data_IF_279730092537
#
_entry.id   IF_279730092537
#
_cell.length_a   1.000
_cell.length_b   1.000
_cell.length_c   1.000
_cell.angle_alpha   90.00
_cell.angle_beta   90.00
_cell.angle_gamma   90.00
#
_symmetry.space_group_name_H-M   'P 1'
#
loop_
_entity.id
_entity.type
_entity.pdbx_description
1 polymer ?
#
# COMPACT_ATOMS: atom_id res chain seq x y z
N UNK A 1 17.61 28.84 6.01
CA UNK A 1 18.01 27.55 5.31
C UNK A 1 16.98 27.15 4.56
N UNK A 2 16.65 26.89 2.83
CA UNK A 2 15.77 26.63 2.71
C UNK A 2 15.27 24.92 2.53
N UNK A 3 13.73 24.78 2.55
CA UNK A 3 13.08 23.53 2.81
C UNK A 3 14.20 22.71 1.52
N UNK A 4 14.70 23.28 0.03
CA UNK A 4 14.85 22.29 -0.82
C UNK A 4 16.12 21.48 -0.76
N UNK A 5 16.66 21.88 0.54
CA UNK A 5 18.06 21.40 1.14
C UNK A 5 17.38 20.09 1.79
N UNK A 6 16.52 19.74 2.50
CA UNK A 6 15.81 18.65 2.63
C UNK A 6 16.27 17.31 2.21
N UNK A 7 16.76 16.92 1.32
CA UNK A 7 16.98 16.51 0.34
C UNK A 7 18.35 15.34 0.67
N UNK A 8 19.37 16.03 1.94
CA UNK A 8 20.42 15.31 2.48
C UNK A 8 19.65 14.78 4.02
N UNK A 9 19.06 15.53 4.69
CA UNK A 9 18.58 15.29 5.90
C UNK A 9 18.12 13.76 5.82
N UNK A 10 18.41 12.95 6.58
CA UNK A 10 17.82 11.25 7.09
C UNK A 10 16.32 11.54 6.98
N UNK A 11 15.32 11.22 5.98
CA UNK A 11 14.34 11.20 6.34
C UNK A 11 13.55 11.20 7.62
N UNK A 12 12.64 11.81 8.07
CA UNK A 12 12.00 11.48 9.36
C UNK A 12 11.60 10.19 9.51
N UNK A 13 12.24 8.96 10.96
CA UNK A 13 11.90 8.52 11.05
C UNK A 13 11.06 7.71 12.24
N UNK A 14 10.46 6.49 12.40
CA UNK A 14 10.52 5.65 14.12
C UNK A 14 11.32 5.16 14.79
N UNK A 15 12.14 5.12 15.18
CA UNK A 15 13.02 4.25 15.29
C UNK A 15 12.65 2.74 15.89
N UNK A 16 11.58 2.95 16.95
CA UNK A 16 11.24 1.96 17.58
C UNK A 16 10.30 1.11 16.37
N UNK A 17 10.19 0.89 15.32
CA UNK A 17 9.80 0.09 14.29
C UNK A 17 10.61 0.66 12.79
N UNK A 18 11.64 1.27 12.53
CA UNK A 18 12.56 1.57 11.86
C UNK A 18 12.11 2.16 9.86
N UNK A 19 9.76 2.37 10.51
CA UNK A 19 9.65 3.04 9.39
C UNK A 19 9.23 4.54 9.00
N UNK A 20 9.77 4.85 8.03
CA UNK A 20 9.79 6.42 7.61
C UNK A 20 7.84 7.02 8.21
N UNK A 21 8.28 8.10 8.26
CA UNK A 21 6.79 9.09 8.65
C UNK A 21 6.90 9.61 7.02
N UNK A 22 5.66 9.89 6.15
CA UNK A 22 5.87 9.90 5.19
C UNK A 22 4.73 11.33 4.40
N UNK A 23 4.62 12.00 3.58
CA UNK A 23 3.85 13.04 3.21
C UNK A 23 4.00 14.10 3.87
N UNK A 24 2.89 14.75 4.13
CA UNK A 24 2.86 16.13 5.07
C UNK A 24 3.71 15.89 5.96
N UNK A 25 3.05 15.24 6.86
CA UNK A 25 4.23 13.94 8.33
C UNK A 25 5.60 14.09 8.50
N UNK A 26 5.98 13.84 7.36
CA UNK A 26 7.57 13.76 7.08
C UNK A 26 8.48 15.47 7.00
N UNK A 27 7.63 15.79 5.77
CA UNK A 27 8.08 17.75 5.64
C UNK A 27 8.02 18.33 7.41
N UNK A 28 6.94 18.32 7.58
CA UNK A 28 6.46 18.81 9.31
C UNK A 28 7.87 18.57 10.00
N UNK A 29 7.87 17.40 10.52
CA UNK A 29 8.96 16.98 11.25
C UNK A 29 9.91 17.18 10.94
N UNK A 30 10.71 17.29 9.67
CA UNK A 30 11.86 17.74 9.34
C UNK A 30 12.33 19.37 9.32
N UNK A 31 10.86 19.82 9.01
CA UNK A 31 10.72 21.62 9.23
C UNK A 31 11.24 21.89 10.88
N UNK A 32 10.52 20.60 12.17
CA UNK A 32 9.96 20.90 13.24
C UNK A 32 11.82 20.25 13.89
N UNK A 33 12.70 20.10 12.94
CA UNK A 33 13.70 19.12 13.59
C UNK A 33 14.87 20.42 13.53
N UNK A 34 14.64 21.29 12.55
CA UNK A 34 15.35 22.71 12.04
C UNK A 34 14.74 23.80 12.75
N UNK A 35 14.27 23.81 13.01
CA UNK A 35 13.11 24.56 14.14
C UNK A 35 13.95 24.67 15.37
N UNK A 36 13.64 23.00 16.08
CA UNK A 36 14.97 23.02 17.31
C UNK A 36 16.48 22.69 17.51
N UNK A 37 17.03 23.00 16.58
CA UNK A 37 18.28 22.66 15.96
C UNK A 37 18.67 20.90 16.48
N UNK A 38 17.26 19.90 15.91
CA UNK A 38 17.47 18.81 16.32
C UNK A 38 18.64 18.24 15.82
N UNK A 39 19.64 16.97 15.97
CA UNK A 39 20.60 16.85 15.13
C UNK A 39 20.06 15.14 14.59
N UNK A 40 19.16 14.75 15.10
CA UNK A 40 18.63 13.38 15.14
C UNK A 40 17.33 13.72 13.90
N UNK A 41 17.12 13.19 13.11
CA UNK A 41 15.59 12.98 12.33
C UNK A 41 14.80 11.33 13.00
N UNK A 42 14.89 11.39 13.80
CA UNK A 42 13.95 10.14 14.89
C UNK A 42 12.99 10.61 15.42
N UNK A 43 11.48 10.35 15.57
CA UNK A 43 10.45 10.67 16.20
C UNK A 43 9.47 9.68 16.38
N UNK A 44 9.54 9.52 18.17
CA UNK A 44 8.53 8.74 18.85
C UNK A 44 7.38 9.31 19.72
N UNK A 45 6.40 8.38 19.66
CA UNK A 45 5.17 9.06 20.63
C UNK A 45 6.05 8.52 22.49
N UNK A 46 5.17 8.90 23.11
CA UNK A 46 5.67 8.55 24.86
C UNK A 46 5.07 7.09 24.60
N UNK A 47 4.33 6.32 24.32
CA UNK A 47 4.39 5.25 24.44
C UNK A 47 4.73 3.94 23.80
N UNK A 48 5.49 4.76 22.59
CA UNK A 48 6.71 4.33 21.94
C UNK A 48 8.22 4.39 22.80
N UNK A 49 8.03 5.07 23.20
CA UNK A 49 9.52 5.79 24.22
C UNK A 49 9.68 4.75 25.31
N UNK A 50 8.75 4.51 26.04
CA UNK A 50 8.18 3.53 26.85
C UNK A 50 8.64 1.94 26.49
N UNK A 51 8.93 2.00 25.44
CA UNK A 51 9.01 0.45 25.13
C UNK A 51 10.17 0.20 24.28
N UNK A 52 11.48 1.83 24.27
CA UNK A 52 12.52 2.17 24.18
C UNK A 52 13.55 2.25 25.55
N UNK A 53 12.83 1.73 27.05
CA UNK A 53 13.10 2.15 28.02
C UNK A 53 12.83 3.38 28.57
N UNK A 54 12.30 4.56 27.89
CA UNK A 54 12.22 5.72 28.62
C UNK A 54 11.83 5.42 30.17
N UNK A 55 12.37 6.37 31.16
CA UNK A 55 11.46 6.46 32.52
C UNK A 55 10.45 7.03 32.60
N UNK A 56 9.21 6.23 33.50
CA UNK A 56 7.96 6.66 33.41
C UNK A 56 8.19 8.33 34.06
N UNK A 57 8.65 8.41 34.84
CA UNK A 57 8.82 10.17 35.49
C UNK A 57 9.02 11.10 34.47
N UNK A 58 10.28 10.80 33.63
CA UNK A 58 10.61 11.65 32.26
C UNK A 58 9.50 11.94 31.25
N UNK A 59 9.08 10.84 30.91
CA UNK A 59 7.79 10.48 30.26
C UNK A 59 6.33 10.85 30.59
N UNK A 60 6.22 11.21 31.97
CA UNK A 60 5.25 12.37 32.53
C UNK A 60 5.61 13.53 32.31
N UNK A 61 6.92 13.74 32.80
CA UNK A 61 7.51 15.40 32.47
C UNK A 61 7.70 16.21 31.84
N UNK A 62 7.53 15.11 30.07
CA UNK A 62 7.57 15.37 28.70
C UNK A 62 6.04 15.65 29.06
N UNK A 63 5.26 15.12 28.80
CA UNK A 63 4.34 15.11 28.71
C UNK A 63 3.36 16.51 29.38
N UNK A 64 3.81 17.11 30.41
CA UNK A 64 3.02 18.07 30.99
C UNK A 64 4.10 19.37 30.48
N UNK A 65 4.69 19.71 30.13
CA UNK A 65 5.59 20.81 29.49
C UNK A 65 5.98 20.37 27.97
N UNK A 66 5.96 20.05 27.78
CA UNK A 66 5.64 19.68 25.70
C UNK A 66 4.26 19.53 25.52
N UNK A 67 3.17 19.68 26.06
CA UNK A 67 1.94 20.06 25.08
C UNK A 67 1.72 21.28 24.83
N UNK A 68 2.21 22.34 24.81
CA UNK A 68 2.16 23.34 24.67
C UNK A 68 2.69 23.52 23.34
N UNK A 69 1.65 23.44 21.82
CA UNK A 69 2.08 23.72 20.91
C UNK A 69 2.73 25.13 20.19
N UNK A 70 2.75 25.86 20.86
CA UNK A 70 4.00 26.99 20.78
C UNK A 70 5.13 27.05 21.59
N UNK A 71 5.48 25.55 22.10
CA UNK A 71 6.36 25.18 22.57
C UNK A 71 7.51 24.91 21.60
N UNK A 72 8.90 25.50 21.13
CA UNK A 72 9.76 25.01 19.68
C UNK A 72 9.99 23.39 20.12
N UNK A 73 10.38 23.12 21.59
CA UNK A 73 10.59 21.49 21.82
C UNK A 73 9.05 20.69 21.83
N UNK A 74 8.19 21.20 21.36
CA UNK A 74 6.91 20.20 21.61
C UNK A 74 6.96 19.59 20.59
N UNK A 75 5.32 18.55 20.66
CA UNK A 75 4.72 17.57 19.91
C UNK A 75 4.45 18.14 18.39
N UNK A 76 5.09 17.36 17.43
CA UNK A 76 4.00 17.50 16.17
C UNK A 76 2.47 16.31 16.58
N UNK A 77 1.67 16.82 16.24
CA UNK A 77 0.74 15.63 16.24
C UNK A 77 0.42 15.20 15.02
N UNK A 78 0.50 13.38 14.97
CA UNK A 78 -0.01 12.65 14.03
C UNK A 78 -1.11 12.02 14.01
N UNK A 79 -1.98 11.90 12.96
CA UNK A 79 -3.18 11.76 12.83
C UNK A 79 -2.75 10.37 11.74
N UNK A 80 -3.90 8.86 12.30
CA UNK A 80 -3.69 7.85 11.81
C UNK A 80 -4.92 7.55 11.98
N UNK A 81 -5.29 6.27 10.42
CA UNK A 81 -7.10 5.92 10.60
C UNK A 81 -6.26 4.33 10.88
N UNK A 82 -7.23 3.56 11.97
CA UNK A 82 -7.56 2.39 12.42
C UNK A 82 -8.57 1.72 12.23
N UNK A 83 -9.22 0.63 11.66
CA UNK A 83 -10.24 0.17 11.56
C UNK A 83 -11.28 -0.88 12.31
N UNK A 84 -11.89 -0.61 13.05
CA UNK A 84 -12.56 -1.45 14.05
C UNK A 84 -13.63 -2.17 13.10
N UNK A 85 -13.49 -3.47 13.10
CA UNK A 85 -14.27 -4.47 12.57
C UNK A 85 -15.40 -4.86 13.79
N UNK A 86 -16.34 -4.78 13.17
CA UNK A 86 -17.84 -4.98 13.57
C UNK A 86 -18.83 -6.30 12.99
N UNK A 87 -19.71 -6.88 13.32
CA UNK A 87 -20.45 -7.86 12.69
C UNK A 87 -21.87 -7.41 12.90
N UNK A 88 -22.92 -6.75 11.68
CA UNK A 88 -23.58 -6.58 12.06
C UNK A 88 -24.76 -7.92 12.04
N UNK A 89 -25.92 -7.63 12.30
CA UNK A 89 -26.95 -8.44 12.82
C UNK A 89 -26.70 -10.01 12.18
N UNK A 90 -26.71 -9.98 10.59
CA UNK A 90 -26.58 -10.99 9.77
C UNK A 90 -24.91 -11.64 9.69
N UNK A 91 -23.95 -10.84 10.44
CA UNK A 91 -22.64 -11.81 10.74
C UNK A 91 -21.71 -10.83 9.62
N UNK A 92 -21.69 -9.97 8.44
CA UNK A 92 -20.94 -9.46 7.64
C UNK A 92 -20.28 -8.60 8.27
N UNK A 93 -19.11 -8.26 8.20
CA UNK A 93 -18.22 -7.32 8.90
C UNK A 93 -18.02 -5.93 7.95
N UNK A 94 -18.70 -5.10 9.26
CA UNK A 94 -18.34 -3.71 9.07
C UNK A 94 -17.27 -2.86 9.73
N UNK A 95 -16.73 -2.87 8.17
CA UNK A 95 -15.04 -1.97 8.63
C UNK A 95 -15.28 -0.27 8.74
N UNK A 96 -15.42 0.31 10.08
CA UNK A 96 -15.15 1.77 10.63
C UNK A 96 -13.96 2.38 10.85
N UNK A 97 -13.76 3.74 10.26
CA UNK A 97 -12.54 4.02 10.51
C UNK A 97 -12.63 4.67 11.50
N UNK A 98 -11.20 4.81 12.80
CA UNK A 98 -11.03 4.91 14.03
C UNK A 98 -9.86 6.38 13.38
N UNK A 99 -9.98 7.60 13.36
CA UNK A 99 -9.18 8.39 13.56
C UNK A 99 -8.42 8.64 14.91
N UNK A 100 -7.18 7.92 14.83
CA UNK A 100 -6.29 8.10 16.34
C UNK A 100 -5.72 9.68 15.83
N UNK A 101 -5.36 10.28 17.10
CA UNK A 101 -4.19 11.39 17.17
C UNK A 101 -2.79 11.09 18.19
N UNK A 102 -2.00 10.79 17.57
CA UNK A 102 -0.74 10.72 18.68
C UNK A 102 0.36 11.78 18.25
N UNK A 103 1.39 12.26 19.05
CA UNK A 103 1.74 13.27 19.75
C UNK A 103 2.89 12.61 19.66
N UNK A 104 4.33 13.36 18.35
CA UNK A 104 5.28 12.41 18.28
C UNK A 104 6.38 13.47 18.50
N UNK A 105 7.62 12.98 19.56
CA UNK A 105 8.85 13.86 19.89
C UNK A 105 10.10 13.54 19.38
N UNK A 106 10.86 14.58 19.47
CA UNK A 106 12.18 13.76 18.64
C UNK A 106 12.59 13.13 20.05
N UNK A 107 13.26 12.12 19.00
CA UNK A 107 14.34 11.18 20.48
C UNK A 107 15.51 12.14 21.31
N UNK A 108 15.62 13.27 20.94
CA UNK A 108 17.00 13.97 21.81
C UNK A 108 15.73 14.94 22.78
N UNK A 109 14.42 14.75 23.30
CA UNK A 109 13.77 15.55 24.42
C UNK A 109 13.93 14.25 25.38
N UNK A 110 14.50 13.13 25.08
CA UNK A 110 14.64 11.93 26.09
C UNK A 110 15.93 11.70 26.47
N UNK A 111 15.99 11.23 27.46
CA UNK A 111 17.63 11.37 28.53
C UNK A 111 18.15 9.63 28.14
N UNK A 112 16.88 8.95 28.55
CA UNK A 112 16.65 7.88 29.11
C UNK A 112 16.50 6.87 28.47
N UNK A 113 16.16 6.97 26.76
CA UNK A 113 16.16 5.75 26.16
C UNK A 113 17.31 5.45 25.93
N UNK A 114 16.79 3.56 25.68
CA UNK A 114 17.74 2.77 25.84
C UNK A 114 18.08 2.79 23.99
N UNK A 115 19.02 3.02 23.06
CA UNK A 115 19.20 3.65 21.63
C UNK A 115 19.71 2.23 21.28
N UNK A 116 20.09 0.86 22.00
CA UNK A 116 20.07 -0.13 21.36
C UNK A 116 19.07 -1.21 21.08
N UNK A 117 18.00 -0.38 21.42
CA UNK A 117 16.80 -1.37 20.82
C UNK A 117 16.49 -0.27 19.87
N UNK A 118 16.96 0.77 18.95
CA UNK A 118 16.85 1.62 18.09
C UNK A 118 16.49 0.31 16.63
N UNK A 119 15.83 0.76 15.56
CA UNK A 119 15.86 -0.12 14.91
C UNK A 119 16.02 0.70 13.48
N UNK A 120 17.01 0.09 12.71
CA UNK A 120 17.58 1.15 11.42
C UNK A 120 16.45 1.24 10.84
N UNK A 121 16.53 2.37 9.80
CA UNK A 121 15.25 2.94 8.79
C UNK A 121 14.97 1.55 7.79
N UNK A 122 13.88 1.37 7.64
CA UNK A 122 13.22 0.09 6.38
C UNK A 122 12.86 0.97 5.43
N UNK A 123 13.98 0.61 4.35
CA UNK A 123 13.47 1.41 3.09
C UNK A 123 12.00 1.28 2.26
N UNK A 124 12.02 -0.44 2.45
CA UNK A 124 10.45 -1.00 2.44
C UNK A 124 9.26 -0.21 3.07
N UNK A 125 9.68 0.34 4.13
CA UNK A 125 8.13 0.86 4.62
C UNK A 125 7.84 2.63 3.84
N UNK A 126 8.83 3.12 3.18
CA UNK A 126 7.94 3.74 2.67
C UNK A 126 6.71 3.68 1.16
N UNK A 127 7.05 2.16 1.03
CA UNK A 127 6.08 1.95 0.22
C UNK A 127 4.54 1.33 0.47
N UNK A 128 4.42 0.91 1.99
CA UNK A 128 3.39 0.90 2.70
C UNK A 128 2.78 2.34 3.13
N UNK A 129 1.74 1.96 2.48
CA UNK A 129 0.60 3.05 2.99
C UNK A 129 -0.09 2.44 4.36
N UNK A 130 0.74 3.24 4.91
CA UNK A 130 0.07 3.59 6.40
C UNK A 130 -0.94 4.63 6.15
N UNK A 131 -2.08 3.71 6.59
CA UNK A 131 -3.45 4.63 6.53
C UNK A 131 -3.21 5.98 7.62
N UNK A 132 -2.90 6.61 7.46
CA UNK A 132 -2.40 8.21 8.30
C UNK A 132 -3.30 9.06 7.56
N UNK A 133 -4.37 9.47 8.64
CA UNK A 133 -5.34 10.48 8.12
C UNK A 133 -3.82 12.09 7.13
N UNK A 134 -4.57 12.24 6.10
CA UNK A 134 -3.66 13.22 5.52
C UNK A 134 -3.80 14.75 6.18
N UNK A 135 -2.82 14.73 7.30
CA UNK A 135 -2.31 15.93 7.76
C UNK A 135 -3.05 17.54 6.60
N UNK A 136 -3.70 18.27 7.28
CA UNK A 136 -3.69 18.98 6.35
C UNK A 136 -3.17 20.05 6.91
N UNK A 137 -2.45 21.10 5.77
CA UNK A 137 -1.62 21.86 5.65
C UNK A 137 -1.66 23.14 7.23
N UNK A 138 -3.15 23.55 7.16
CA UNK A 138 -3.94 24.17 8.05
C UNK A 138 -3.63 23.94 9.69
N UNK A 139 -3.40 22.71 10.00
CA UNK A 139 -2.98 21.93 11.09
C UNK A 139 -1.84 22.89 11.62
N UNK A 140 -0.93 22.47 11.06
CA UNK A 140 1.22 22.91 10.86
C UNK A 140 0.72 24.38 11.47
N UNK A 141 -0.15 25.39 11.22
CA UNK A 141 0.43 26.70 11.10
C UNK A 141 0.31 27.07 12.79
N UNK A 142 -0.07 26.33 13.94
CA UNK A 142 0.45 26.42 15.03
C UNK A 142 1.31 25.56 15.52
N UNK A 143 1.73 24.91 15.20
CA UNK A 143 2.66 23.67 15.62
C UNK A 143 4.34 24.46 14.93
N UNK A 144 4.33 24.73 13.68
CA UNK A 144 5.55 25.41 13.38
C UNK A 144 6.01 27.04 13.06
N UNK A 145 6.91 27.62 13.27
CA UNK A 145 7.35 28.66 13.09
C UNK A 145 6.71 29.51 11.75
N UNK A 146 6.83 30.64 11.54
CA UNK A 146 5.81 31.36 10.56
C UNK A 146 6.51 30.95 9.45
N UNK A 147 8.14 30.94 9.23
CA UNK A 147 9.31 30.92 8.03
C UNK A 147 8.79 29.22 7.87
N UNK A 148 9.12 28.32 8.53
CA UNK A 148 9.04 26.91 8.01
C UNK A 148 7.21 26.90 7.40
N UNK A 149 6.42 27.05 8.18
CA UNK A 149 5.02 27.36 7.60
C UNK A 149 4.79 27.70 6.26
N UNK A 150 5.32 28.63 5.79
CA UNK A 150 5.21 29.56 4.74
C UNK A 150 6.54 28.55 3.44
N UNK A 151 7.41 28.08 4.04
CA UNK A 151 8.26 26.98 3.06
C UNK A 151 7.74 25.81 2.39
N UNK A 152 6.58 25.36 3.69
CA UNK A 152 6.19 24.19 3.64
C UNK A 152 4.93 24.09 2.39
N UNK A 153 4.17 25.11 2.63
CA UNK A 153 3.25 25.93 1.82
C UNK A 153 4.00 26.22 0.46
N UNK A 154 4.89 26.92 0.40
CA UNK A 154 5.86 27.09 -1.23
C UNK A 154 6.20 26.06 -1.81
N UNK A 155 6.52 25.24 -1.17
CA UNK A 155 7.39 23.35 -1.98
C UNK A 155 5.49 22.61 -2.09
N UNK A 156 4.52 23.03 -1.14
CA UNK A 156 3.42 22.24 -1.38
C UNK A 156 3.15 23.03 -2.87
N UNK A 157 2.70 23.62 -3.01
CA UNK A 157 2.24 24.80 -4.18
C UNK A 157 3.48 24.43 -5.53
N UNK A 158 4.34 24.36 -5.24
CA UNK A 158 5.41 23.92 -6.68
C UNK A 158 5.27 22.57 -7.13
N UNK A 159 4.82 21.26 -5.88
CA UNK A 159 4.39 19.94 -6.21
C UNK A 159 3.73 19.67 -6.84
N UNK A 160 2.22 20.54 -6.92
CA UNK A 160 1.16 20.23 -6.88
C UNK A 160 0.78 19.93 -8.67
N UNK A 161 1.83 21.19 -9.42
CA UNK A 161 1.39 21.02 -11.04
C UNK A 161 2.41 19.26 -11.44
N UNK A 162 3.13 18.70 -10.65
CA UNK A 162 4.11 17.99 -10.85
C UNK A 162 3.25 16.41 -10.98
N UNK A 163 2.39 16.74 -9.56
CA UNK A 163 1.22 15.83 -9.35
C UNK A 163 0.38 15.61 -10.14
N UNK A 164 -0.34 16.41 -10.65
CA UNK A 164 -1.46 16.85 -11.55
C UNK A 164 -0.93 16.31 -12.64
N UNK A 165 0.43 16.48 -13.53
CA UNK A 165 1.08 15.70 -14.25
C UNK A 165 1.39 14.14 -14.34
N UNK A 166 1.91 14.05 -13.29
CA UNK A 166 1.80 12.29 -12.96
C UNK A 166 0.54 11.71 -12.82
N UNK A 167 -0.13 12.07 -12.06
CA UNK A 167 -1.40 11.68 -12.30
C UNK A 167 -2.41 11.54 -13.41
N UNK A 168 -1.76 12.35 -14.46
CA UNK A 168 -2.95 12.60 -16.05
C UNK A 168 -2.11 11.54 -17.08
N UNK A 169 -0.59 11.61 -16.87
CA UNK A 169 0.45 10.56 -17.74
C UNK A 169 -0.10 9.28 -16.80
N UNK A 170 -0.47 8.97 -15.50
CA UNK A 170 -1.20 7.75 -15.11
C UNK A 170 -2.61 7.23 -15.58
N UNK A 171 -3.72 8.24 -15.56
CA UNK A 171 -4.49 7.99 -16.01
C UNK A 171 -4.73 7.71 -17.69
N UNK A 172 -3.80 8.12 -18.35
CA UNK A 172 -3.44 7.72 -19.80
C UNK A 172 -3.08 6.48 -20.07
N UNK A 173 -2.19 5.90 -19.44
CA UNK A 173 -1.36 4.83 -18.94
C UNK A 173 -2.33 3.49 -18.87
N UNK A 174 -3.32 3.63 -17.48
CA UNK A 174 -4.45 3.06 -17.38
C UNK A 174 -5.82 3.09 -18.44
N UNK A 175 -5.74 3.89 -18.89
CA UNK A 175 -6.63 3.52 -20.42
C UNK A 175 -6.07 3.30 -21.51
N UNK A 176 -4.83 2.94 -21.68
CA UNK A 176 -4.45 1.76 -22.95
C UNK A 176 -4.03 1.15 -22.29
N UNK A 177 -3.69 0.44 -20.84
CA UNK A 177 -4.22 -0.44 -20.60
C UNK A 177 -5.03 -1.24 -20.27
N UNK A 178 -6.51 -0.31 -20.42
CA UNK A 178 -7.69 -0.87 -20.18
C UNK A 178 -7.98 -1.75 -21.67
N UNK A 179 -7.87 -0.34 -22.59
CA UNK A 179 -8.37 -0.57 -24.15
C UNK A 179 -7.30 -1.85 -24.74
N UNK A 180 -6.03 -2.56 -23.79
CA UNK A 180 -4.87 -3.71 -24.61
C UNK A 180 -5.91 -4.46 -23.68
N UNK A 181 -6.12 -4.81 -22.82
CA UNK A 181 -6.99 -5.67 -21.91
C UNK A 181 -8.49 -6.25 -22.58
N UNK A 182 -9.08 -5.12 -22.90
CA UNK A 182 -10.52 -5.49 -23.98
C UNK A 182 -10.15 -6.11 -25.47
N UNK A 183 -9.60 -5.83 -25.87
CA UNK A 183 -8.84 -6.59 -26.98
C UNK A 183 -8.54 -7.75 -26.90
N UNK A 184 -7.53 -8.14 -25.82
CA UNK A 184 -7.09 -9.41 -25.42
C UNK A 184 -8.59 -10.60 -25.11
N UNK A 185 -9.19 -9.91 -24.40
CA UNK A 185 -10.34 -10.43 -23.71
C UNK A 185 -11.16 -10.95 -25.28
N UNK A 186 -11.47 -9.91 -26.13
CA UNK A 186 -12.16 -10.12 -27.12
C UNK A 186 -11.35 -11.25 -28.40
N UNK A 187 -9.81 -11.38 -28.30
CA UNK A 187 -9.34 -12.49 -28.72
C UNK A 187 -9.71 -13.49 -28.34
N UNK A 188 -9.09 -14.15 -27.07
CA UNK A 188 -9.76 -15.05 -26.25
C UNK A 188 -10.82 -15.77 -26.72
N UNK A 189 -12.03 -15.17 -26.48
CA UNK A 189 -13.36 -15.21 -26.48
C UNK A 189 -13.64 -15.97 -28.10
N UNK A 190 -12.86 -15.76 -29.56
CA UNK A 190 -12.25 -15.48 -30.83
C UNK A 190 -12.04 -17.33 -30.91
N UNK A 191 -10.06 -17.34 -29.81
CA UNK A 191 -9.84 -18.51 -30.00
C UNK A 191 -10.41 -19.84 -29.33
N UNK A 192 -11.40 -19.20 -28.11
CA UNK A 192 -12.48 -20.18 -27.67
C UNK A 192 -13.44 -20.48 -28.55
N UNK A 193 -14.43 -20.12 -29.06
CA UNK A 193 -15.21 -20.18 -30.29
C UNK A 193 -14.74 -21.36 -31.35
N UNK A 194 -13.46 -20.48 -31.85
CA UNK A 194 -12.65 -21.27 -33.38
C UNK A 194 -12.48 -22.94 -32.58
N UNK A 195 -11.92 -23.32 -31.52
CA UNK A 195 -11.69 -24.27 -30.70
C UNK A 195 -12.47 -25.12 -30.20
N UNK A 196 -13.61 -24.62 -30.33
CA UNK A 196 -15.25 -25.49 -30.16
C UNK A 196 -15.69 -25.59 -31.14
N UNK A 197 -15.38 -25.04 -32.48
CA UNK A 197 -15.78 -25.39 -33.49
C UNK A 197 -15.11 -26.74 -34.36
N UNK A 198 -13.84 -26.47 -34.10
CA UNK A 198 -13.18 -27.55 -34.34
C UNK A 198 -13.33 -28.42 -34.05
N UNK A 199 -13.68 -28.86 -32.50
CA UNK A 199 -14.34 -29.79 -31.46
C UNK A 199 -14.98 -30.61 -32.15
N UNK A 200 -15.76 -29.79 -32.35
CA UNK A 200 -17.42 -30.33 -32.65
C UNK A 200 -17.16 -30.83 -34.01
N UNK A 201 -16.06 -30.48 -35.50
CA UNK A 201 -15.70 -31.22 -36.67
C UNK A 201 -15.05 -32.47 -36.54
N UNK A 202 -13.91 -32.62 -35.32
CA UNK A 202 -13.44 -33.82 -35.64
C UNK A 202 -14.36 -35.02 -34.47
N UNK A 203 -15.27 -34.48 -34.26
CA UNK A 203 -15.89 -35.04 -33.23
C UNK A 203 -17.21 -36.00 -33.90
N UNK A 204 -17.33 -35.07 -35.23
CA UNK A 204 -18.24 -35.38 -36.13
C UNK A 204 -18.07 -36.68 -37.03
N UNK A 205 -16.40 -35.92 -37.14
CA UNK A 205 -15.65 -37.23 -38.02
C UNK A 205 -15.39 -38.69 -37.57
N UNK A 206 -15.01 -38.69 -36.12
CA UNK A 206 -14.54 -39.96 -34.97
C UNK A 206 -15.79 -40.46 -35.23
N UNK A 207 -17.17 -40.35 -35.21
CA UNK A 207 -18.41 -40.53 -35.12
C UNK A 207 -18.82 -41.24 -36.74
N UNK A 208 -18.38 -40.55 -37.35
CA UNK A 208 -18.43 -41.26 -38.70
C UNK A 208 -17.79 -42.46 -39.11
N UNK A 209 -16.34 -42.38 -39.18
CA UNK A 209 -15.39 -43.49 -38.82
C UNK A 209 -15.98 -44.57 -38.29
N UNK A 210 -16.47 -44.24 -37.03
CA UNK A 210 -16.37 -45.25 -35.98
C UNK A 210 -17.89 -46.37 -36.53
N UNK A 211 -18.70 -45.47 -37.17
CA UNK A 211 -19.88 -46.14 -37.75
C UNK A 211 -19.73 -46.93 -39.08
N UNK A 212 -18.35 -46.36 -39.63
CA UNK A 212 -17.79 -47.04 -41.07
C UNK A 212 -17.14 -48.16 -40.28
N UNK A 213 -16.20 -48.41 -39.32
CA UNK A 213 -15.66 -49.47 -39.14
C UNK A 213 -16.61 -50.37 -38.48
N UNK A 214 -17.78 -50.08 -37.55
CA UNK A 214 -18.44 -51.03 -37.10
C UNK A 214 -19.06 -51.67 -38.08
N UNK A 215 -19.48 -51.02 -39.15
CA UNK A 215 -19.99 -51.48 -40.89
C UNK A 215 -19.12 -53.03 -41.60
N UNK A 216 -17.70 -52.12 -41.59
CA UNK A 216 -17.05 -53.24 -41.93
C UNK A 216 -16.59 -54.35 -41.43
N UNK A 217 -16.84 -54.15 -39.88
CA UNK A 217 -17.19 -55.49 -38.85
C UNK A 217 -17.74 -56.35 -38.95
N UNK A 218 -18.59 -55.86 -39.11
CA UNK A 218 -20.14 -56.52 -39.47
C UNK A 218 -19.91 -57.42 -40.83
N UNK A 219 -19.86 -56.99 -41.71
CA UNK A 219 -19.40 -57.36 -43.30
C UNK A 219 -18.53 -58.49 -42.95
N UNK A 220 -17.49 -58.44 -42.30
CA UNK A 220 -16.41 -59.62 -41.89
C UNK A 220 -16.88 -60.24 -41.37
N UNK A 221 -17.68 -60.03 -40.37
CA UNK A 221 -18.47 -61.52 -39.32
C UNK A 221 -19.54 -61.92 -40.11
N UNK A 222 -20.36 -61.66 -40.98
CA UNK A 222 -21.28 -62.10 -41.78
C UNK A 222 -20.45 -63.38 -43.11
N UNK A 223 -19.16 -62.38 -43.33
CA UNK A 223 -17.96 -63.66 -44.61
C UNK A 223 -17.48 -64.84 -43.71
N UNK A 224 -17.11 -64.41 -42.16
CA UNK A 224 -16.52 -65.50 -41.75
C UNK A 224 -17.72 -66.54 -41.70
N UNK A 225 -19.25 -66.27 -40.82
CA UNK A 225 -19.44 -67.24 -40.65
C UNK A 225 -20.40 -68.16 -42.06
N UNK A 226 -20.55 -67.35 -43.30
CA UNK A 226 -20.57 -67.66 -43.94
C UNK A 226 -19.49 -69.30 -44.99
N UNK A 227 -18.44 -68.88 -44.40
CA UNK A 227 -16.78 -70.15 -44.41
C UNK A 227 -17.15 -70.94 -43.42
N UNK A 228 -17.79 -70.53 -42.50
CA UNK A 228 -17.92 -71.53 -40.94
C UNK A 228 -18.24 -73.14 -41.46
N UNK A 229 -17.52 -73.90 -41.05
CA UNK A 229 -17.74 -75.71 -41.61
C UNK A 229 -18.92 -76.19 -40.79
N UNK A 230 -19.76 -76.79 -41.29
CA UNK A 230 -20.89 -77.18 -40.69
C UNK A 230 -20.86 -78.46 -39.71
N UNK A 231 -21.47 -77.69 -38.36
CA UNK A 231 -21.46 -78.05 -37.26
C UNK A 231 -22.09 -80.04 -37.52
N UNK A 232 -21.18 -80.90 -37.19
CA UNK A 232 -21.26 -82.31 -37.35
C UNK A 232 -22.92 -82.85 -36.56
#
# INVERSE_FOLDING_TARGET
>A
MRLDQAQSLEKAYNPSTGNFYTDLHALALDAKMLECGYNKNQWISLNRARLLGADPKELAYIKANTRNKQNPQGSIEKVSISYLQRKDKEGNVLVEPIFNTTDLYNVEVFSTLDTSLFKEPNPQSLHRQEHSAQVRLSDLQNELSSEHYTQLQEYMQARFPAIEQENTERMSEVSDLQTQVDVLKAEVQRLQAEREADLKEHTKELEMLKAQNTAILDQLNQLVAQFAPPTQ
#
